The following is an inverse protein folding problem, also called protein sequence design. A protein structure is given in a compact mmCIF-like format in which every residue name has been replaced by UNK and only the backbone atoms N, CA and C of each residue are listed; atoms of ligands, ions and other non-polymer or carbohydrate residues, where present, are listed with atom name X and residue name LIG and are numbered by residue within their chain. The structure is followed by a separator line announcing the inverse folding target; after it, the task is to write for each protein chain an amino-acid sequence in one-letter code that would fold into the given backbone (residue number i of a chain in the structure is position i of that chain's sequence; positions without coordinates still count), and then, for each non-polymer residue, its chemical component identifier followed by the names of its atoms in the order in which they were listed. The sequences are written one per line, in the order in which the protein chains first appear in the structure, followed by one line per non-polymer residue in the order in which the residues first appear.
data_IF_880831856506
#
_entry.id   IF_880831856506
#
_cell.length_a   1.000
_cell.length_b   1.000
_cell.length_c   1.000
_cell.angle_alpha   90.00
_cell.angle_beta   90.00
_cell.angle_gamma   90.00
#
_symmetry.space_group_name_H-M   'P 1'
#
loop_
_entity.id
_entity.type
_entity.pdbx_description
1 polymer ?
#
# COMPACT_ATOMS: atom_id res chain seq x y z
N UNK A 1 19.65 2.32 6.11
CA UNK A 1 18.85 3.88 6.41
C UNK A 1 20.11 4.54 5.99
N UNK A 2 20.42 5.15 4.82
CA UNK A 2 21.23 6.15 4.88
C UNK A 2 21.47 7.26 5.54
N UNK A 3 22.47 7.70 5.96
CA UNK A 3 22.45 8.72 6.98
C UNK A 3 22.37 10.31 6.69
N UNK A 4 22.33 10.24 4.79
CA UNK A 4 21.90 11.41 3.82
C UNK A 4 20.39 10.95 3.36
N UNK A 5 19.70 10.46 4.16
CA UNK A 5 18.05 10.58 3.77
C UNK A 5 17.24 12.12 3.02
N UNK A 6 17.56 12.78 4.27
CA UNK A 6 16.95 14.41 4.27
C UNK A 6 18.41 15.24 3.67
N UNK A 7 17.98 15.68 2.86
CA UNK A 7 18.64 16.94 2.24
C UNK A 7 18.65 18.54 2.44
N UNK A 8 19.37 19.26 2.42
CA UNK A 8 19.25 21.07 2.84
C UNK A 8 18.12 21.50 2.11
N UNK A 9 17.82 20.47 0.90
CA UNK A 9 16.99 21.34 -0.11
C UNK A 9 15.54 20.67 0.90
N UNK A 10 15.48 19.57 1.05
CA UNK A 10 13.99 18.97 1.52
C UNK A 10 13.62 19.98 3.17
N UNK A 11 14.69 20.40 3.66
CA UNK A 11 14.46 20.94 4.84
C UNK A 11 14.14 22.52 4.58
N UNK A 12 14.68 22.99 3.54
CA UNK A 12 14.33 24.31 3.30
C UNK A 12 12.57 24.19 2.88
N UNK A 13 12.36 23.08 1.75
CA UNK A 13 11.01 23.10 1.12
C UNK A 13 9.98 23.02 2.09
N UNK A 14 10.49 22.37 3.78
CA UNK A 14 9.71 22.06 4.84
C UNK A 14 9.23 23.46 5.44
N UNK A 15 10.27 24.05 5.44
CA UNK A 15 10.53 25.69 6.23
C UNK A 15 9.53 26.18 5.37
N UNK A 16 9.33 26.53 4.16
CA UNK A 16 8.22 27.25 3.05
C UNK A 16 7.06 26.91 3.41
N UNK A 17 6.74 25.53 3.46
CA UNK A 17 5.26 25.06 3.32
C UNK A 17 5.35 25.23 5.22
N UNK A 18 5.66 25.26 5.94
CA UNK A 18 5.74 26.27 7.70
C UNK A 18 5.30 27.31 7.58
N UNK A 19 5.94 28.57 6.91
CA UNK A 19 6.28 29.88 6.95
C UNK A 19 4.78 30.28 6.15
N UNK A 20 4.19 29.16 5.42
CA UNK A 20 2.62 29.56 3.97
C UNK A 20 2.07 29.22 5.08
N UNK A 21 1.80 29.14 6.77
CA UNK A 21 0.69 28.46 7.08
C UNK A 21 -0.59 27.75 6.91
N UNK A 22 -0.26 27.21 5.89
CA UNK A 22 -1.16 26.12 4.70
C UNK A 22 -0.73 25.01 4.82
N UNK A 23 -1.06 24.43 6.38
CA UNK A 23 -0.70 22.64 6.38
C UNK A 23 -1.08 21.43 5.94
N UNK A 24 -2.95 22.08 5.56
CA UNK A 24 -3.02 20.55 5.48
C UNK A 24 -4.18 20.94 4.25
N UNK A 25 -4.50 20.21 3.03
CA UNK A 25 -4.80 20.09 1.71
C UNK A 25 -4.48 21.10 0.58
N UNK A 26 -3.06 21.29 1.07
CA UNK A 26 -1.94 22.23 0.19
C UNK A 26 -1.93 22.07 -1.32
N UNK A 27 -1.43 23.30 -2.04
CA UNK A 27 -0.95 23.28 -2.89
C UNK A 27 -0.17 21.67 -3.44
N UNK A 28 1.05 21.91 -2.31
CA UNK A 28 1.79 20.95 -2.63
C UNK A 28 1.71 19.74 -2.43
N UNK A 29 0.92 19.12 -1.20
CA UNK A 29 -0.23 17.72 -1.74
C UNK A 29 -0.76 17.34 -2.78
N UNK A 30 -1.41 18.40 -3.80
CA UNK A 30 -1.75 18.37 -5.26
C UNK A 30 -0.96 18.24 -6.19
N UNK A 31 0.26 19.10 -6.00
CA UNK A 31 1.09 18.87 -6.97
C UNK A 31 2.23 17.35 -6.72
N UNK A 32 2.52 17.01 -5.66
CA UNK A 32 2.79 15.77 -5.48
C UNK A 32 1.93 15.01 -5.59
N UNK A 33 0.93 14.43 -5.71
CA UNK A 33 -0.22 13.96 -5.95
C UNK A 33 -0.10 13.51 -7.49
N UNK A 34 -0.13 14.77 -8.23
CA UNK A 34 -0.03 14.70 -9.90
C UNK A 34 1.00 14.22 -10.34
N UNK A 35 2.35 14.62 -9.60
CA UNK A 35 3.39 14.42 -10.36
C UNK A 35 3.89 12.57 -10.08
N UNK A 36 3.49 12.13 -8.87
CA UNK A 36 4.04 10.90 -8.57
C UNK A 36 2.86 9.97 -9.19
N UNK A 37 1.22 10.56 -9.88
CA UNK A 37 0.67 9.55 -10.60
C UNK A 37 1.24 9.59 -12.09
N UNK A 38 1.91 11.00 -12.23
CA UNK A 38 2.82 10.46 -13.64
C UNK A 38 3.48 9.73 -13.84
N UNK A 39 4.83 9.75 -12.76
CA UNK A 39 5.79 8.57 -12.15
C UNK A 39 5.33 7.45 -12.30
N UNK A 40 4.40 7.06 -11.55
CA UNK A 40 4.00 5.51 -11.75
C UNK A 40 3.23 4.91 -13.05
N UNK A 41 2.51 5.98 -13.59
CA UNK A 41 1.64 5.65 -14.86
C UNK A 41 0.17 5.49 -14.46
N UNK A 42 -0.15 5.95 -12.81
CA UNK A 42 -1.93 6.16 -12.51
C UNK A 42 -2.27 7.33 -13.30
N UNK A 43 -3.59 6.89 -13.44
CA UNK A 43 -4.15 8.42 -13.47
C UNK A 43 -4.79 9.19 -12.32
N UNK A 44 -4.30 8.32 -11.47
CA UNK A 44 -4.85 9.43 -10.25
C UNK A 44 -4.32 9.00 -8.58
N UNK A 45 -3.70 9.46 -7.86
CA UNK A 45 -2.91 9.37 -6.74
C UNK A 45 -3.63 10.14 -5.40
N UNK A 46 -3.38 9.58 -4.34
CA UNK A 46 -3.83 10.40 -3.08
C UNK A 46 -2.69 10.13 -1.95
N UNK A 47 -2.51 11.25 -1.52
CA UNK A 47 -1.61 11.54 -0.55
C UNK A 47 -2.42 10.97 0.93
N UNK A 48 -1.47 10.23 2.11
CA UNK A 48 -2.53 9.92 3.22
C UNK A 48 -1.27 10.26 4.24
N UNK A 49 -1.57 9.79 5.31
CA UNK A 49 -0.56 10.43 6.16
C UNK A 49 0.38 9.29 7.03
N UNK A 50 -0.29 8.26 6.59
CA UNK A 50 1.23 6.72 6.20
C UNK A 50 0.62 5.51 5.29
N UNK A 51 1.60 4.84 5.12
CA UNK A 51 1.49 3.18 4.48
C UNK A 51 0.20 2.79 4.75
N UNK A 52 -0.24 2.61 6.25
CA UNK A 52 -1.19 2.15 7.44
C UNK A 52 -2.52 2.52 6.63
N UNK A 53 -2.55 3.76 6.61
CA UNK A 53 -3.59 4.48 5.97
C UNK A 53 -3.77 4.13 4.52
N UNK A 54 -2.55 4.03 3.74
CA UNK A 54 -2.89 3.55 2.36
C UNK A 54 -3.45 2.50 2.52
N UNK A 55 -2.92 1.29 2.98
CA UNK A 55 -3.24 -0.20 2.59
C UNK A 55 -4.67 0.10 3.28
N UNK A 56 -5.19 0.38 4.42
CA UNK A 56 -6.30 0.42 4.72
C UNK A 56 -7.59 0.87 3.67
N UNK A 57 -7.25 2.25 2.90
CA UNK A 57 -7.85 2.36 2.00
C UNK A 57 -8.06 2.15 1.02
N UNK A 58 -6.42 1.39 0.08
CA UNK A 58 -6.82 0.32 -0.94
C UNK A 58 -7.91 -0.89 -0.81
N UNK A 59 -7.82 -1.27 0.32
CA UNK A 59 -8.72 -2.97 0.72
C UNK A 59 -9.67 -2.34 0.81
N UNK A 60 -10.32 -0.87 1.04
CA UNK A 60 -12.12 -0.46 1.60
C UNK A 60 -12.40 -0.31 -0.23
N UNK A 61 -11.44 0.79 -0.99
CA UNK A 61 -11.26 0.45 -2.46
C UNK A 61 -11.54 -0.13 -3.23
N UNK A 62 -11.08 -1.53 -2.95
CA UNK A 62 -11.26 -2.66 -3.62
C UNK A 62 -12.55 -3.47 -3.14
N UNK A 63 -13.16 -3.26 -2.12
CA UNK A 63 -14.26 -3.67 -1.93
C UNK A 63 -15.39 -2.63 -2.13
N UNK A 64 -15.22 -1.31 -2.94
CA UNK A 64 -16.18 -0.34 -3.31
C UNK A 64 -17.56 -0.94 -3.86
N UNK A 65 -18.76 -0.45 -3.49
CA UNK A 65 -20.08 -1.17 -3.97
C UNK A 65 -20.41 -0.55 -4.98
N UNK A 66 -18.94 0.40 -5.62
CA UNK A 66 -19.28 0.78 -7.31
C UNK A 66 -18.81 -0.21 -8.25
N UNK A 67 -18.13 -1.11 -7.71
CA UNK A 67 -16.81 -1.94 -8.31
C UNK A 67 -17.49 -3.12 -8.70
N UNK A 68 -17.62 -3.17 -10.00
CA UNK A 68 -18.59 -4.52 -11.08
C UNK A 68 -17.90 -5.99 -10.00
N UNK A 69 -16.35 -5.73 -9.67
CA UNK A 69 -14.95 -7.07 -9.56
C UNK A 69 -15.25 -6.51 -8.02
N UNK A 70 -16.04 -6.07 -7.15
CA UNK A 70 -15.49 -5.83 -5.58
C UNK A 70 -14.76 -6.96 -4.98
N UNK A 71 -14.48 -7.23 -4.18
CA UNK A 71 -13.99 -7.32 -2.73
C UNK A 71 -15.33 -7.63 -2.02
N UNK A 72 -15.04 -8.66 -1.12
CA UNK A 72 -16.77 -9.35 -0.42
C UNK A 72 -16.21 -9.66 0.94
N UNK A 73 -16.88 -9.95 2.32
CA UNK A 73 -16.40 -10.69 3.03
C UNK A 73 -16.57 -12.02 2.96
N UNK A 74 -15.72 -12.53 3.44
CA UNK A 74 -15.41 -14.19 2.96
C UNK A 74 -14.19 -14.27 1.42
N UNK A 75 -14.07 -13.21 1.37
CA UNK A 75 -13.14 -13.46 -0.10
C UNK A 75 -12.22 -13.95 0.64
N UNK A 76 -11.03 -14.60 -0.34
CA UNK A 76 -9.91 -15.15 0.38
C UNK A 76 -8.86 -14.06 -0.36
N UNK A 77 -7.71 -13.71 0.48
CA UNK A 77 -6.44 -12.49 -0.22
C UNK A 77 -5.51 -13.67 0.45
N UNK A 78 -4.31 -13.44 -0.43
CA UNK A 78 -3.57 -14.50 -0.52
C UNK A 78 -2.07 -13.04 0.05
N UNK A 79 -1.09 -13.43 1.11
CA UNK A 79 -0.33 -12.67 1.74
C UNK A 79 0.73 -13.36 1.78
N UNK A 80 2.65 -12.98 1.69
CA UNK A 80 3.26 -13.31 2.83
C UNK A 80 2.85 -13.61 4.07
N UNK A 81 3.48 -14.72 5.01
CA UNK A 81 3.23 -14.49 6.68
C UNK A 81 4.35 -13.50 7.12
N UNK A 82 5.42 -13.35 6.04
CA UNK A 82 6.55 -11.77 6.85
C UNK A 82 5.49 -10.87 6.29
N UNK A 83 5.14 -10.10 7.12
CA UNK A 83 4.59 -8.68 6.52
C UNK A 83 4.51 -7.75 7.54
N UNK A 84 4.44 -6.56 8.08
CA UNK A 84 4.05 -5.41 9.17
C UNK A 84 2.53 -5.73 8.68
N UNK A 85 2.10 -5.91 10.07
CA UNK A 85 0.64 -6.12 10.78
C UNK A 85 -0.24 -4.94 10.22
N UNK A 86 0.12 -3.69 9.73
CA UNK A 86 -0.53 -2.88 8.70
C UNK A 86 -0.90 -3.19 7.20
N UNK A 87 -0.31 -4.34 7.30
CA UNK A 87 -0.62 -4.92 5.32
C UNK A 87 -1.78 -6.33 5.99
N UNK A 88 -1.90 -7.09 6.61
CA UNK A 88 -3.19 -8.16 7.46
C UNK A 88 -4.26 -7.17 8.21
N UNK A 89 -4.38 -6.26 9.14
CA UNK A 89 -5.71 -5.53 9.48
C UNK A 89 -6.52 -5.28 8.62
N UNK A 90 -6.32 -4.44 7.46
CA UNK A 90 -7.10 -3.98 6.54
C UNK A 90 -8.22 -5.28 6.18
N UNK A 91 -7.50 -5.91 5.66
CA UNK A 91 -8.49 -7.46 5.13
C UNK A 91 -9.06 -7.76 5.86
N UNK A 92 -8.57 -8.24 7.51
CA UNK A 92 -9.23 -8.90 8.83
C UNK A 92 -10.44 -7.85 9.06
N UNK A 93 -10.42 -6.44 8.99
CA UNK A 93 -11.24 -5.75 9.07
C UNK A 93 -12.42 -5.04 8.73
N UNK A 94 -12.18 -5.27 6.94
CA UNK A 94 -13.27 -5.46 6.02
C UNK A 94 -13.83 -7.27 5.90
N UNK A 95 -13.42 -8.44 6.64
CA UNK A 95 -14.12 -9.59 6.57
C UNK A 95 -13.42 -10.24 5.75
N UNK A 96 -12.57 -10.18 5.24
CA UNK A 96 -11.58 -10.85 4.25
C UNK A 96 -10.70 -12.21 4.99
N UNK A 97 -10.25 -13.07 4.20
CA UNK A 97 -9.77 -14.15 4.43
C UNK A 97 -8.32 -14.38 4.43
N UNK A 98 -7.01 -13.99 5.45
CA UNK A 98 -5.99 -13.46 4.92
C UNK A 98 -5.72 -15.08 4.47
N UNK A 99 -5.21 -15.83 3.59
CA UNK A 99 -4.42 -16.93 3.76
C UNK A 99 -3.10 -17.03 3.17
N UNK A 100 -2.49 -17.13 4.46
CA UNK A 100 -0.88 -17.23 4.58
C UNK A 100 0.08 -18.14 3.85
N UNK A 101 1.19 -17.19 2.47
CA UNK A 101 2.15 -18.32 2.33
C UNK A 101 3.53 -17.66 2.48
N UNK A 102 4.53 -18.93 2.86
CA UNK A 102 5.58 -18.91 2.68
C UNK A 102 6.72 -17.94 2.00
N UNK A 103 8.02 -17.54 3.04
CA UNK A 103 8.80 -16.25 1.84
C UNK A 103 9.94 -17.35 1.53
N UNK A 104 10.56 -16.77 0.29
CA UNK A 104 12.05 -17.06 0.32
C UNK A 104 12.66 -16.42 1.52
N UNK A 105 13.61 -17.21 1.82
CA UNK A 105 14.97 -16.99 2.59
C UNK A 105 16.06 -16.05 2.44
N UNK A 106 16.44 -16.07 1.08
CA UNK A 106 17.33 -15.37 0.38
C UNK A 106 17.17 -14.08 -0.02
N UNK A 107 15.60 -13.80 -0.43
CA UNK A 107 15.19 -11.80 -1.08
C UNK A 107 13.99 -12.09 -0.40
N UNK A 108 13.42 -12.58 1.15
CA UNK A 108 12.29 -12.39 1.83
C UNK A 108 10.89 -12.62 1.07
N UNK A 109 10.74 -12.84 -0.26
CA UNK A 109 9.63 -12.05 -1.39
C UNK A 109 8.38 -13.36 -1.18
N UNK A 110 7.33 -13.44 -1.47
CA UNK A 110 6.41 -14.47 -1.24
C UNK A 110 6.81 -15.55 -2.09
N UNK A 111 6.66 -16.79 -1.58
CA UNK A 111 6.88 -18.27 -2.82
C UNK A 111 5.71 -18.10 -3.69
N UNK A 112 6.12 -17.70 -5.44
CA UNK A 112 5.14 -18.39 -6.18
C UNK A 112 4.64 -19.44 -6.49
N UNK A 113 5.50 -20.47 -6.17
CA UNK A 113 5.16 -21.78 -6.43
C UNK A 113 4.10 -21.95 -4.92
N UNK A 114 4.02 -21.78 -4.08
CA UNK A 114 3.39 -21.94 -3.32
C UNK A 114 1.58 -20.52 -3.17
N UNK A 115 1.71 -19.81 -3.92
CA UNK A 115 0.72 -19.08 -4.10
C UNK A 115 -0.20 -19.65 -5.22
N UNK A 116 0.82 -20.22 -5.78
CA UNK A 116 0.12 -21.11 -6.88
C UNK A 116 -0.59 -22.55 -6.52
N UNK A 117 -0.27 -22.89 -5.48
CA UNK A 117 -1.33 -24.14 -4.68
C UNK A 117 -1.68 -24.03 -3.55
N UNK A 118 -2.12 -22.58 -3.31
CA UNK A 118 -2.84 -22.11 -2.82
C UNK A 118 -4.33 -21.36 -2.94
N UNK A 119 -4.26 -20.72 -4.42
CA UNK A 119 -5.39 -20.30 -4.81
C UNK A 119 -6.47 -20.96 -5.04
N UNK A 120 -7.93 -20.86 -4.41
CA UNK A 120 -8.90 -20.99 -5.19
C UNK A 120 -9.98 -20.49 -5.70
N UNK A 121 -11.28 -21.15 -6.06
CA UNK A 121 -12.29 -20.41 -6.38
C UNK A 121 -12.38 -18.72 -5.96
N UNK A 122 -12.01 -19.22 -4.22
CA UNK A 122 -12.63 -17.94 -2.87
C UNK A 122 -11.14 -16.63 -3.15
N UNK A 123 -10.11 -16.68 -4.06
CA UNK A 123 -9.34 -16.52 -3.94
C UNK A 123 -9.36 -15.12 -5.32
N UNK A 124 -9.79 -13.53 -4.25
CA UNK A 124 -10.02 -12.65 -5.04
C UNK A 124 -8.49 -11.27 -5.54
N UNK A 125 -7.81 -11.52 -4.69
CA UNK A 125 -6.85 -10.91 -4.42
C UNK A 125 -5.34 -11.39 -3.69
N UNK A 126 -4.34 -10.83 -4.01
CA UNK A 126 -2.99 -11.07 -3.47
C UNK A 126 -2.27 -10.23 -3.46
N UNK A 127 -2.08 -9.82 -1.69
CA UNK A 127 -1.63 -8.91 -1.44
C UNK A 127 0.16 -9.11 -1.40
N UNK A 128 0.82 -8.15 -2.36
CA UNK A 128 2.47 -8.44 -2.62
C UNK A 128 3.20 -6.99 -1.59
N UNK A 129 4.22 -7.87 -1.27
CA UNK A 129 5.11 -6.82 -0.51
C UNK A 129 6.28 -7.19 -1.07
N UNK A 130 6.92 -6.21 -1.45
CA UNK A 130 8.47 -6.73 -2.19
C UNK A 130 9.40 -5.89 -0.69
N UNK A 131 9.87 -6.67 0.13
CA UNK A 131 10.64 -6.55 1.76
C UNK A 131 11.86 -5.75 1.09
N UNK A 132 12.17 -4.37 1.54
CA UNK A 132 13.25 -4.04 1.27
C UNK A 132 13.69 -3.55 -0.29
N UNK A 133 12.47 -3.65 -0.70
CA UNK A 133 12.80 -2.99 -2.95
C UNK A 133 13.12 -4.55 -3.19
N UNK A 134 13.03 -5.32 -2.94
CA UNK A 134 13.75 -6.82 -3.82
C UNK A 134 11.72 -6.71 -4.50
#
# INVERSE_FOLDING_TARGET
MSEDGITNQDISAAKKVLDSKQLTMSKYTREFEKEFSKKIGAKYALMVNSGSSANLLAVFAAGNLMRKNRLKPGDEVILPILCWPTSLWPLVQFGLKPVFVDIDKNNLNILEDQIKKKITKKTKAIMLINVLGN
#
